data_IF_595840540099
#
_entry.id   IF_595840540099
#
_cell.length_a   1.000
_cell.length_b   1.000
_cell.length_c   1.000
_cell.angle_alpha   90.00
_cell.angle_beta   90.00
_cell.angle_gamma   90.00
#
_symmetry.space_group_name_H-M   'P 1'
#
loop_
_entity.id
_entity.type
_entity.pdbx_description
1 polymer ?
#
# COMPACT_ATOMS: atom_id res chain seq x y z
N UNK A 1 -13.52 1.33 -15.28
CA UNK A 1 -13.25 0.78 -16.18
C UNK A 1 -14.77 -0.34 -17.34
N UNK A 2 -14.47 -1.42 -15.78
CA UNK A 2 -15.36 -2.36 -16.24
C UNK A 2 -16.69 -1.84 -16.27
N UNK A 3 -17.35 -0.49 -16.60
CA UNK A 3 -18.41 -0.05 -16.39
C UNK A 3 -18.40 1.24 -17.90
N UNK A 4 -17.61 1.47 -18.41
CA UNK A 4 -16.91 2.37 -19.42
C UNK A 4 -18.09 2.00 -20.48
N UNK A 5 -18.75 2.70 -21.29
CA UNK A 5 -19.09 2.53 -22.55
C UNK A 5 -18.64 3.52 -23.37
N UNK A 6 -18.38 3.31 -24.90
CA UNK A 6 -18.00 3.91 -25.50
C UNK A 6 -19.62 4.75 -26.72
N UNK A 7 -19.71 6.06 -25.95
CA UNK A 7 -20.92 6.48 -26.37
C UNK A 7 -20.87 7.50 -27.71
N UNK A 8 -20.02 7.69 -28.20
CA UNK A 8 -19.97 8.36 -29.78
C UNK A 8 -18.62 7.72 -30.29
N UNK A 9 -18.70 7.37 -31.34
CA UNK A 9 -17.81 7.37 -32.41
C UNK A 9 -17.21 9.02 -33.01
N UNK A 10 -16.40 9.59 -32.82
CA UNK A 10 -15.74 10.83 -32.82
C UNK A 10 -15.09 10.94 -34.60
N UNK A 11 -13.87 11.07 -34.18
CA UNK A 11 -13.75 10.95 -35.62
C UNK A 11 -12.31 9.99 -36.12
N UNK A 12 -12.30 9.21 -37.34
CA UNK A 12 -10.71 8.36 -37.54
C UNK A 12 -9.58 9.62 -38.38
N UNK A 13 -10.07 10.93 -38.23
CA UNK A 13 -8.89 11.15 -38.92
C UNK A 13 -7.43 11.58 -38.16
N UNK A 14 -6.71 10.79 -38.46
CA UNK A 14 -4.97 11.08 -37.44
C UNK A 14 -4.62 12.34 -37.53
N UNK A 15 -5.10 12.98 -38.51
CA UNK A 15 -4.24 14.62 -37.96
C UNK A 15 -4.62 15.26 -36.73
N UNK A 16 -5.42 14.45 -36.25
CA UNK A 16 -6.62 15.29 -34.91
C UNK A 16 -5.81 14.98 -33.65
N UNK A 17 -4.98 13.88 -33.95
CA UNK A 17 -4.94 12.90 -32.44
C UNK A 17 -4.24 13.69 -31.65
N UNK A 18 -3.02 14.42 -32.25
CA UNK A 18 -1.93 15.39 -31.52
C UNK A 18 -2.80 16.45 -30.54
N UNK A 19 -3.50 16.94 -31.54
CA UNK A 19 -4.59 18.08 -30.77
C UNK A 19 -5.32 17.59 -29.58
N UNK A 20 -5.97 16.26 -29.54
CA UNK A 20 -6.95 15.51 -28.89
C UNK A 20 -5.97 14.79 -27.52
N UNK A 21 -4.77 14.67 -27.46
CA UNK A 21 -4.23 14.27 -26.85
C UNK A 21 -3.84 12.66 -26.81
N UNK A 22 -4.48 12.12 -28.29
CA UNK A 22 -3.83 10.62 -28.56
C UNK A 22 -3.20 10.52 -29.52
N UNK A 23 -1.83 11.16 -29.38
CA UNK A 23 -0.65 11.08 -30.59
C UNK A 23 0.18 10.13 -30.11
N UNK A 24 0.98 9.51 -30.58
CA UNK A 24 1.74 8.17 -29.87
C UNK A 24 3.60 8.97 -29.43
N UNK A 25 3.85 9.76 -30.22
CA UNK A 25 4.66 10.39 -30.22
C UNK A 25 4.25 12.01 -30.16
N UNK A 26 4.88 12.91 -29.76
CA UNK A 26 4.52 14.44 -29.07
C UNK A 26 5.33 15.02 -28.15
N UNK A 27 4.60 16.39 -28.44
CA UNK A 27 5.16 17.31 -27.11
C UNK A 27 4.08 16.35 -26.02
N UNK A 28 4.38 17.37 -24.75
CA UNK A 28 3.94 17.30 -23.66
C UNK A 28 2.20 17.67 -24.00
N UNK A 29 1.13 17.20 -23.39
CA UNK A 29 0.05 17.73 -23.71
C UNK A 29 -0.67 16.80 -25.29
N UNK A 30 0.48 16.59 -26.15
CA UNK A 30 0.15 15.73 -27.32
C UNK A 30 -0.28 14.40 -27.37
N UNK A 31 0.97 13.64 -26.55
CA UNK A 31 1.01 12.17 -26.33
C UNK A 31 -0.45 11.80 -25.81
N UNK A 32 -0.28 10.25 -26.23
CA UNK A 32 -2.01 9.71 -25.07
C UNK A 32 -0.65 9.40 -23.65
N UNK A 33 -1.47 8.82 -22.98
CA UNK A 33 -1.21 7.85 -21.98
C UNK A 33 -1.74 6.73 -22.26
N UNK A 34 -0.50 5.71 -22.09
CA UNK A 34 -1.40 4.45 -23.17
C UNK A 34 -1.43 3.54 -21.39
N UNK A 35 -3.00 2.91 -21.72
CA UNK A 35 -3.47 1.99 -20.91
C UNK A 35 -3.12 0.70 -21.93
N UNK A 36 -2.85 -0.24 -20.79
CA UNK A 36 -2.22 -1.80 -20.82
C UNK A 36 -4.19 -2.40 -19.92
N UNK A 37 -4.92 -3.18 -20.27
CA UNK A 37 -5.87 -3.79 -19.83
C UNK A 37 -5.75 -5.08 -19.68
N UNK A 38 -5.68 -5.79 -18.67
CA UNK A 38 -5.79 -7.35 -18.94
C UNK A 38 -6.81 -7.43 -17.57
N UNK A 39 -7.59 -8.72 -18.45
CA UNK A 39 -8.75 -9.13 -17.82
C UNK A 39 -8.98 -10.85 -17.98
N UNK A 40 -9.37 -11.54 -16.78
CA UNK A 40 -9.10 -13.28 -16.87
C UNK A 40 -10.02 -13.38 -17.93
N UNK A 41 -10.21 -14.27 -19.07
CA UNK A 41 -10.69 -14.69 -20.14
C UNK A 41 -10.80 -13.74 -20.94
N UNK A 42 -10.28 -12.54 -21.14
CA UNK A 42 -10.22 -11.97 -22.25
C UNK A 42 -9.08 -11.82 -23.14
N UNK A 43 -8.84 -11.14 -24.15
CA UNK A 43 -7.53 -10.74 -24.80
C UNK A 43 -7.25 -9.54 -24.28
N UNK A 44 -6.35 -8.78 -24.17
CA UNK A 44 -4.90 -7.79 -23.86
C UNK A 44 -6.21 -6.66 -24.50
N UNK A 45 -6.11 -5.80 -23.80
CA UNK A 45 -6.66 -3.92 -24.15
C UNK A 45 -5.38 -3.08 -24.33
N UNK A 46 -5.14 -2.75 -25.23
CA UNK A 46 -4.62 -1.70 -25.68
C UNK A 46 -5.10 -0.59 -25.85
N UNK A 47 -4.93 0.55 -24.84
CA UNK A 47 -5.54 1.74 -24.70
C UNK A 47 -4.74 3.03 -24.92
N UNK A 48 -4.75 4.17 -25.90
CA UNK A 48 -4.39 5.59 -25.62
C UNK A 48 -5.95 6.43 -25.12
N UNK A 49 -5.52 6.70 -23.99
CA UNK A 49 -6.36 7.55 -23.25
C UNK A 49 -5.58 9.40 -23.70
N UNK A 50 -7.12 10.21 -23.84
CA UNK A 50 -6.63 11.59 -24.89
C UNK A 50 -7.03 12.64 -23.79
N UNK A 51 -7.24 14.03 -24.05
CA UNK A 51 -8.45 15.01 -23.60
C UNK A 51 -9.39 14.78 -23.00
N UNK A 52 -9.85 15.12 -21.83
CA UNK A 52 -11.43 15.14 -21.70
C UNK A 52 -11.96 15.56 -22.80
N UNK A 53 -13.25 15.41 -23.06
CA UNK A 53 -14.44 15.84 -23.51
C UNK A 53 -14.68 17.60 -23.78
N UNK A 54 -14.38 18.23 -24.51
CA UNK A 54 -14.95 19.58 -24.71
C UNK A 54 -16.15 20.01 -24.50
N UNK A 55 -16.81 18.71 -24.74
CA UNK A 55 -18.26 18.93 -24.84
C UNK A 55 -19.02 18.17 -23.92
N UNK A 56 -19.48 18.19 -22.84
CA UNK A 56 -19.86 17.08 -21.67
C UNK A 56 -18.66 16.43 -20.75
N UNK A 57 -19.57 15.37 -20.08
CA UNK A 57 -18.43 14.82 -19.27
C UNK A 57 -17.64 13.82 -20.66
N UNK A 58 -16.87 12.92 -19.94
CA UNK A 58 -16.37 11.86 -20.42
C UNK A 58 -14.76 11.87 -20.79
N UNK A 59 -14.01 11.35 -21.56
CA UNK A 59 -13.12 10.97 -22.08
C UNK A 59 -12.87 10.75 -23.25
N UNK A 60 -11.73 11.20 -24.10
CA UNK A 60 -11.50 10.33 -25.27
C UNK A 60 -10.60 9.63 -25.35
N UNK A 61 -10.96 8.06 -26.31
CA UNK A 61 -9.80 7.34 -26.43
C UNK A 61 -9.75 6.84 -27.75
N UNK A 62 -8.42 5.99 -27.87
CA UNK A 62 -8.34 4.70 -29.23
C UNK A 62 -7.99 3.88 -28.56
N UNK A 63 -7.80 2.86 -29.59
CA UNK A 63 -6.99 1.52 -29.56
C UNK A 63 -6.11 1.94 -30.55
N UNK A 64 -5.21 0.73 -29.38
CA UNK A 64 -3.28 0.88 -30.32
C UNK A 64 -3.56 0.40 -31.60
N UNK A 65 -3.14 1.28 -32.35
CA UNK A 65 -2.87 1.04 -34.16
C UNK A 65 -4.31 1.51 -34.44
N UNK A 66 -5.16 1.94 -33.86
CA UNK A 66 -6.34 2.14 -34.78
C UNK A 66 -6.48 3.84 -34.65
N UNK A 67 -7.30 4.36 -35.62
CA UNK A 67 -7.12 5.73 -36.14
C UNK A 67 -8.43 6.46 -35.62
N UNK A 68 -9.66 5.48 -35.08
CA UNK A 68 -10.81 5.96 -34.68
C UNK A 68 -11.03 6.52 -32.88
N UNK A 69 -10.94 7.59 -32.93
CA UNK A 69 -11.83 8.20 -31.55
C UNK A 69 -12.71 8.05 -31.05
N UNK A 70 -13.13 7.30 -29.94
CA UNK A 70 -14.23 6.84 -29.39
C UNK A 70 -14.41 7.96 -27.76
N UNK A 71 -15.39 8.89 -27.65
CA UNK A 71 -15.86 9.17 -26.46
C UNK A 71 -16.46 8.51 -25.90
N UNK A 72 -15.34 8.38 -24.52
CA UNK A 72 -16.41 6.75 -23.01
C UNK A 72 -17.01 7.96 -22.14
N UNK A 73 -18.33 7.35 -21.58
CA UNK A 73 -19.22 8.21 -20.48
C UNK A 73 -18.02 8.27 -18.92
N UNK A 74 -17.45 8.17 -18.98
CA UNK A 74 -16.03 7.96 -17.97
C UNK A 74 -15.33 8.97 -18.02
N UNK A 75 -14.93 10.30 -17.09
CA UNK A 75 -13.58 10.59 -16.92
C UNK A 75 -13.03 9.42 -16.40
N UNK A 76 -11.78 9.33 -16.33
CA UNK A 76 -10.45 8.53 -16.05
C UNK A 76 -9.46 9.88 -15.00
N UNK A 77 -9.93 9.85 -13.99
CA UNK A 77 -8.77 10.38 -12.75
C UNK A 77 -7.92 9.35 -12.71
N UNK A 78 -7.01 9.52 -13.20
CA UNK A 78 -5.42 8.88 -13.34
C UNK A 78 -4.65 9.93 -12.62
N UNK A 79 -3.79 9.12 -11.56
CA UNK A 79 -3.08 10.10 -10.48
C UNK A 79 -1.85 10.54 -11.48
N UNK A 80 -1.39 11.80 -10.69
CA UNK A 80 -1.16 12.52 -12.08
C UNK A 80 0.95 12.56 -11.46
N UNK A 81 1.23 11.89 -10.43
CA UNK A 81 2.59 11.09 -10.06
C UNK A 81 2.72 10.07 -10.16
N UNK A 82 3.93 9.42 -11.16
CA UNK A 82 4.51 8.55 -10.85
C UNK A 82 4.09 6.87 -9.76
N UNK A 83 4.51 7.37 -8.56
CA UNK A 83 4.46 6.62 -7.41
C UNK A 83 2.87 6.70 -7.04
N UNK A 84 1.76 7.14 -7.66
CA UNK A 84 0.56 7.03 -7.47
C UNK A 84 -0.40 5.89 -8.42
N UNK A 85 0.77 5.87 -9.10
CA UNK A 85 0.30 4.84 -10.18
C UNK A 85 0.70 3.09 -9.28
N UNK A 86 1.37 3.04 -8.11
CA UNK A 86 1.87 1.94 -7.61
C UNK A 86 0.88 1.38 -6.63
N UNK A 87 0.80 0.85 -6.49
CA UNK A 87 -0.24 -0.71 -5.21
C UNK A 87 0.94 0.10 -4.37
N UNK A 88 0.80 0.57 -3.17
CA UNK A 88 1.81 1.04 -2.23
C UNK A 88 1.65 0.56 -1.02
N UNK A 89 0.64 -0.66 -0.88
CA UNK A 89 0.38 -1.33 0.00
C UNK A 89 1.75 -2.91 0.17
N UNK A 90 2.05 -2.52 1.56
CA UNK A 90 2.96 -3.70 2.09
C UNK A 90 1.86 -4.85 2.57
N UNK A 91 1.24 -4.68 3.47
CA UNK A 91 -0.19 -5.01 3.83
C UNK A 91 -1.26 -4.14 4.05
N UNK A 92 -2.31 -5.35 4.41
CA UNK A 92 -3.52 -4.86 4.33
C UNK A 92 -4.19 -6.34 5.29
N UNK A 93 -4.05 -6.06 6.44
CA UNK A 93 -4.52 -7.41 7.39
C UNK A 93 -5.52 -7.03 7.99
N UNK A 94 -6.77 -7.51 7.96
CA UNK A 94 -7.98 -7.12 8.90
C UNK A 94 -7.45 -7.04 10.27
N UNK A 95 -7.63 -5.79 11.17
CA UNK A 95 -7.37 -5.93 12.45
C UNK A 95 -7.97 -6.72 13.47
N UNK A 96 -9.20 -7.29 12.99
CA UNK A 96 -9.96 -8.49 13.97
C UNK A 96 -9.28 -9.69 14.16
N UNK A 97 -8.43 -10.01 12.08
CA UNK A 97 -7.79 -11.53 12.07
C UNK A 97 -6.23 -11.50 13.22
N UNK A 98 -6.04 -10.52 13.68
CA UNK A 98 -4.53 -10.82 14.46
C UNK A 98 -4.90 -11.00 15.64
N UNK A 99 -4.34 -11.65 16.39
CA UNK A 99 -4.48 -12.67 17.72
C UNK A 99 -2.95 -12.09 18.31
N UNK A 100 -2.43 -12.01 17.73
CA UNK A 100 -1.09 -11.26 18.44
C UNK A 100 0.43 -10.46 17.32
N UNK A 101 0.82 -9.64 18.63
CA UNK A 101 2.18 -8.77 18.01
C UNK A 101 3.29 -8.72 18.91
N UNK A 102 3.86 -9.89 18.66
CA UNK A 102 5.37 -9.24 19.36
C UNK A 102 6.32 -8.65 18.51
N UNK A 103 6.61 -7.71 19.51
CA UNK A 103 8.06 -6.45 19.12
C UNK A 103 8.99 -6.83 20.01
N UNK A 104 10.41 -7.43 19.29
CA UNK A 104 11.59 -7.31 19.91
C UNK A 104 12.77 -6.02 19.83
N UNK A 105 12.85 -5.13 20.44
CA UNK A 105 13.76 -3.96 20.08
C UNK A 105 15.38 -4.78 20.29
N UNK A 106 16.39 -3.58 19.40
CA UNK A 106 17.90 -3.80 19.28
C UNK A 106 18.09 -3.92 21.04
N UNK A 107 17.57 -3.28 22.01
CA UNK A 107 18.35 -3.06 23.34
C UNK A 107 17.57 -4.38 24.08
N UNK A 108 17.20 -5.13 23.65
CA UNK A 108 16.43 -6.82 24.21
C UNK A 108 15.24 -6.43 25.03
N UNK A 109 14.71 -5.44 24.57
CA UNK A 109 13.53 -4.97 25.43
C UNK A 109 11.89 -5.38 24.17
N UNK A 110 11.38 -6.59 25.29
CA UNK A 110 9.92 -7.05 24.41
C UNK A 110 8.66 -6.37 24.70
N UNK A 111 7.74 -6.17 23.71
CA UNK A 111 6.20 -5.62 23.84
C UNK A 111 5.87 -6.94 23.26
N UNK A 112 4.50 -7.36 23.99
CA UNK A 112 3.58 -8.14 23.30
C UNK A 112 2.26 -7.99 23.64
N UNK A 113 1.62 -7.27 22.19
CA UNK A 113 -0.04 -7.13 22.01
C UNK A 113 -0.48 -8.59 21.49
N UNK A 114 -1.75 -8.97 22.73
CA UNK A 114 -2.65 -9.88 22.45
C UNK A 114 -3.96 -9.54 22.32
N UNK A 115 -4.85 -10.57 21.99
CA UNK A 115 -6.30 -10.89 22.25
C UNK A 115 -6.54 -12.37 22.37
N UNK A 116 -7.60 -12.44 23.33
CA UNK A 116 -8.15 -13.98 23.39
C UNK A 116 -8.58 -14.56 22.85
N UNK A 117 -9.68 -13.70 22.16
CA UNK A 117 -10.53 -14.16 21.26
C UNK A 117 -10.48 -12.71 20.27
N UNK A 118 -11.51 -13.46 18.96
CA UNK A 118 -11.18 -12.07 17.59
C UNK A 118 -12.63 -11.15 18.23
N UNK A 119 -13.56 -11.06 19.25
CA UNK A 119 -14.35 -10.44 19.28
C UNK A 119 -13.86 -9.28 20.35
N UNK A 120 -13.11 -9.55 20.96
CA UNK A 120 -11.97 -8.68 21.70
C UNK A 120 -11.81 -7.20 20.85
N UNK A 121 -12.14 -6.44 20.90
CA UNK A 121 -11.86 -4.72 20.35
C UNK A 121 -10.66 -4.29 20.41
N UNK A 122 -10.21 -4.52 22.01
CA UNK A 122 -8.84 -3.98 22.71
C UNK A 122 -7.49 -4.83 22.74
N UNK A 123 -6.39 -4.75 22.24
CA UNK A 123 -5.70 -5.45 22.72
C UNK A 123 -5.09 -5.22 24.11
N UNK A 124 -4.78 -6.49 24.60
CA UNK A 124 -4.00 -6.64 25.85
C UNK A 124 -2.38 -6.30 25.80
N UNK A 125 -1.52 -5.92 27.13
CA UNK A 125 -0.38 -5.81 26.84
C UNK A 125 0.38 -6.49 28.15
N UNK A 126 0.88 -7.30 27.49
CA UNK A 126 1.80 -8.87 28.01
C UNK A 126 2.78 -8.23 29.28
N UNK A 127 3.33 -7.14 28.90
CA UNK A 127 4.38 -6.66 29.80
C UNK A 127 3.86 -5.56 31.23
N UNK A 128 2.87 -5.62 30.90
CA UNK A 128 2.24 -4.18 31.77
C UNK A 128 2.43 -5.14 33.30
N UNK A 129 2.99 -4.17 34.39
CA UNK A 129 3.77 -4.69 35.90
C UNK A 129 2.54 -4.71 36.38
N UNK A 130 2.30 -4.59 38.11
CA UNK A 130 1.90 -4.72 38.86
C UNK A 130 1.25 -3.14 39.36
N UNK A 131 -0.01 -2.89 39.40
CA UNK A 131 -0.07 -0.80 39.31
C UNK A 131 -0.12 -0.62 38.28
N UNK A 132 0.61 -1.14 36.91
CA UNK A 132 0.84 -0.20 35.91
C UNK A 132 -0.98 -0.07 35.33
N UNK A 133 -1.17 0.85 34.30
CA UNK A 133 -2.65 0.58 33.05
C UNK A 133 -1.86 1.78 32.08
N UNK A 134 -2.49 1.25 31.18
CA UNK A 134 -2.51 1.68 30.21
C UNK A 134 -3.14 3.12 30.01
N UNK A 135 -2.88 3.93 29.30
CA UNK A 135 -2.97 5.98 28.98
C UNK A 135 -4.33 6.05 28.67
N UNK A 136 -4.92 4.58 28.00
CA UNK A 136 -6.61 4.25 28.07
C UNK A 136 -6.65 2.83 27.13
N UNK A 137 -7.80 2.47 27.20
CA UNK A 137 -8.07 1.17 27.25
C UNK A 137 -7.77 0.87 25.38
N UNK A 138 -7.71 1.44 24.91
CA UNK A 138 -7.28 0.84 23.17
C UNK A 138 -5.66 1.55 23.52
N UNK A 139 -5.00 1.89 23.63
CA UNK A 139 -3.47 2.30 23.96
C UNK A 139 -2.96 1.51 22.49
N UNK A 140 -2.48 0.34 22.99
CA UNK A 140 -1.72 -0.73 22.47
C UNK A 140 -2.01 -0.70 20.43
N UNK A 141 -3.51 -0.59 20.60
CA UNK A 141 -4.35 -1.07 19.40
C UNK A 141 -3.96 -0.13 17.65
N UNK A 142 -3.03 1.29 18.42
CA UNK A 142 -2.59 1.87 16.87
C UNK A 142 -1.42 1.08 16.03
N UNK A 143 -0.89 0.56 17.03
CA UNK A 143 0.35 -0.56 17.20
C UNK A 143 -0.51 -1.74 15.64
N UNK A 144 -0.99 -2.19 16.20
CA UNK A 144 -1.51 -3.22 15.67
C UNK A 144 -2.47 -3.00 14.00
N UNK A 145 -3.29 -1.85 14.14
CA UNK A 145 -4.20 -1.33 13.42
C UNK A 145 -3.23 -0.95 11.88
N UNK A 146 -1.77 -0.60 11.95
CA UNK A 146 -1.13 -0.06 11.49
C UNK A 146 -0.98 -1.08 10.10
N UNK A 147 -0.68 -2.11 10.51
CA UNK A 147 -0.84 -3.53 9.35
C UNK A 147 -2.06 -3.93 8.06
N UNK A 148 -3.49 -2.86 8.74
CA UNK A 148 -4.45 -2.61 7.84
C UNK A 148 -4.46 -1.79 7.30
N UNK A 149 -3.34 -1.09 7.12
CA UNK A 149 -2.94 -0.01 6.03
C UNK A 149 -1.93 0.49 6.02
N UNK A 150 -0.67 -0.87 6.12
CA UNK A 150 0.42 -0.23 6.28
C UNK A 150 0.98 0.05 4.38
N UNK A 151 1.86 1.13 4.41
CA UNK A 151 1.86 1.74 2.95
C UNK A 151 3.79 1.52 3.30
N UNK A 152 4.09 1.88 1.93
CA UNK A 152 5.84 2.16 2.26
C UNK A 152 5.87 3.53 1.10
N UNK A 153 6.59 4.39 1.51
CA UNK A 153 7.30 5.45 1.30
C UNK A 153 7.80 6.02 0.10
N UNK A 154 8.92 4.67 -0.37
CA UNK A 154 9.85 4.15 -0.85
C UNK A 154 10.27 2.60 -1.10
N UNK A 155 10.43 2.32 -1.83
CA UNK A 155 10.93 0.61 -1.68
C UNK A 155 12.00 0.31 -3.15
N UNK A 156 12.61 -0.73 -2.44
CA UNK A 156 13.99 -1.07 -3.11
C UNK A 156 14.13 -2.68 -2.70
N UNK A 157 15.07 -3.28 -4.17
CA UNK A 157 15.78 -4.42 -3.77
C UNK A 157 16.17 -4.89 -2.79
N UNK A 158 16.39 -5.68 -1.67
CA UNK A 158 16.81 -5.83 -0.40
C UNK A 158 18.80 -5.83 -0.60
N UNK A 159 19.14 -6.48 -2.01
CA UNK A 159 20.68 -6.61 -1.80
C UNK A 159 20.75 -5.16 -2.45
N UNK A 160 20.70 -4.34 -2.79
CA UNK A 160 20.80 -2.63 -2.96
C UNK A 160 21.05 -1.98 -1.96
N UNK A 161 20.26 -2.17 -0.55
CA UNK A 161 20.09 -1.45 0.77
C UNK A 161 21.07 -1.66 1.20
N UNK A 162 21.36 -2.95 1.29
CA UNK A 162 22.87 -3.63 2.01
C UNK A 162 23.20 -2.92 3.21
N UNK A 163 21.76 -3.20 4.27
CA UNK A 163 22.36 -2.80 5.26
C UNK A 163 23.53 -2.94 6.80
N UNK A 164 23.87 -2.17 7.16
CA UNK A 164 25.45 -2.28 7.83
C UNK A 164 24.74 -2.00 9.77
N UNK A 165 23.97 -2.39 10.15
CA UNK A 165 23.53 -2.43 11.13
C UNK A 165 22.37 -3.40 11.19
N UNK A 166 22.34 -4.25 12.66
CA UNK A 166 21.46 -4.75 12.84
C UNK A 166 20.01 -4.01 13.23
N UNK A 167 18.86 -5.02 12.72
CA UNK A 167 17.57 -4.31 12.84
C UNK A 167 17.65 -3.48 14.09
N UNK A 168 16.76 -2.33 13.99
CA UNK A 168 16.47 -1.62 15.66
C UNK A 168 15.02 -2.42 16.12
N UNK A 169 14.26 -2.99 15.34
CA UNK A 169 13.20 -3.74 15.79
C UNK A 169 12.49 -5.14 15.06
N UNK A 170 12.40 -6.24 15.98
CA UNK A 170 11.97 -7.34 14.58
C UNK A 170 10.91 -7.44 15.09
N UNK A 171 9.68 -8.06 14.37
CA UNK A 171 8.53 -8.00 14.81
C UNK A 171 7.62 -9.48 14.05
N UNK A 172 7.52 -10.11 15.04
CA UNK A 172 5.94 -11.28 15.02
C UNK A 172 4.82 -11.02 14.69
N UNK A 173 4.09 -11.09 13.90
CA UNK A 173 2.76 -11.08 14.07
C UNK A 173 2.01 -12.70 13.83
N UNK A 174 0.87 -12.59 14.48
CA UNK A 174 0.21 -14.08 14.36
C UNK A 174 -1.28 -13.96 14.49
N UNK A 175 -2.26 -14.42 13.49
CA UNK A 175 -3.13 -14.55 13.62
C UNK A 175 -4.32 -15.61 14.07
N UNK A 176 -5.40 -15.60 14.41
CA UNK A 176 -6.42 -16.71 14.92
C UNK A 176 -6.57 -17.73 13.93
N UNK A 177 -6.53 -17.84 12.65
CA UNK A 177 -6.57 -19.18 12.18
C UNK A 177 -5.54 -19.77 11.49
N UNK A 178 -4.47 -19.42 12.24
CA UNK A 178 -3.02 -19.77 11.89
C UNK A 178 -2.05 -18.98 10.95
N UNK A 179 -2.48 -17.66 10.68
CA UNK A 179 -1.76 -16.67 9.81
C UNK A 179 -0.53 -16.40 10.60
N UNK A 180 0.88 -16.26 9.98
CA UNK A 180 1.78 -15.73 10.90
C UNK A 180 2.84 -15.14 10.06
N UNK A 181 3.64 -13.43 10.23
CA UNK A 181 4.20 -12.77 9.95
C UNK A 181 5.31 -12.65 10.26
N UNK A 182 6.53 -12.51 10.11
CA UNK A 182 7.96 -12.06 10.65
C UNK A 182 8.78 -10.68 10.18
N UNK A 183 8.90 -9.75 10.23
CA UNK A 183 9.44 -8.57 9.86
C UNK A 183 11.03 -8.18 10.65
N UNK A 184 11.31 -7.40 10.17
CA UNK A 184 12.39 -6.41 10.81
C UNK A 184 12.70 -4.93 10.07
N UNK A 185 12.79 -3.84 11.10
CA UNK A 185 12.73 -2.47 10.94
C UNK A 185 14.50 -2.21 10.96
N UNK A 186 14.87 -1.79 10.01
CA UNK A 186 16.25 -1.35 9.89
C UNK A 186 16.16 0.05 10.05
N UNK A 187 17.56 1.09 10.89
CA UNK A 187 17.75 2.39 10.23
C UNK A 187 19.41 2.41 9.49
N UNK A 188 18.78 2.78 8.42
CA UNK A 188 19.89 3.63 7.73
C UNK A 188 20.09 5.00 7.58
N UNK A 189 20.96 5.90 7.90
CA UNK A 189 20.71 7.27 8.21
C UNK A 189 19.48 7.81 8.79
N UNK A 190 18.96 8.35 7.85
CA UNK A 190 17.42 9.14 8.78
C UNK A 190 16.66 8.21 8.09
N UNK A 191 16.67 7.25 7.55
CA UNK A 191 15.68 6.23 6.77
C UNK A 191 15.31 5.18 7.27
N UNK A 192 14.31 4.67 7.78
CA UNK A 192 13.61 3.30 8.34
C UNK A 192 12.90 2.39 7.41
N UNK A 193 13.55 1.63 6.99
CA UNK A 193 12.97 0.15 6.40
C UNK A 193 12.72 -0.94 6.88
N UNK A 194 11.22 -1.49 6.48
CA UNK A 194 10.62 -2.52 6.85
C UNK A 194 11.02 -3.81 5.59
N UNK A 195 11.67 -4.94 6.32
CA UNK A 195 11.75 -5.86 5.58
C UNK A 195 10.54 -7.16 5.88
N UNK A 196 10.04 -7.55 4.85
CA UNK A 196 9.23 -8.95 5.53
C UNK A 196 9.60 -10.32 4.93
N UNK A 197 9.50 -11.15 6.20
CA UNK A 197 10.83 -12.32 6.06
C UNK A 197 9.53 -13.22 6.03
N UNK A 198 9.70 -14.48 6.84
CA UNK A 198 8.75 -15.60 6.43
C UNK A 198 7.21 -15.40 7.02
N UNK A 199 6.02 -16.12 6.05
CA UNK A 199 4.78 -15.97 6.06
C UNK A 199 4.04 -16.96 5.63
N UNK A 200 2.83 -16.71 6.10
CA UNK A 200 1.79 -18.04 6.46
C UNK A 200 0.71 -18.18 6.10
N UNK A 201 -0.39 -18.59 5.54
CA UNK A 201 -1.76 -18.45 5.70
C UNK A 201 -2.45 -17.23 5.69
N UNK A 202 -2.00 -16.28 4.61
CA UNK A 202 -2.71 -15.13 4.48
C UNK A 202 -2.61 -14.76 3.22
N UNK A 203 -4.67 -14.80 3.47
CA UNK A 203 -5.26 -14.40 2.01
C UNK A 203 -4.24 -13.79 1.03
N UNK A 204 -5.03 -13.97 -0.33
CA UNK A 204 -4.56 -13.34 -1.41
C UNK A 204 -4.81 -11.75 -1.17
N UNK A 205 -3.39 -10.60 -1.57
CA UNK A 205 -3.57 -9.31 -1.29
C UNK A 205 -3.15 -8.90 0.57
N UNK A 206 -3.07 -9.77 1.17
CA UNK A 206 -3.55 -9.31 2.62
C UNK A 206 -1.86 -9.24 3.12
N UNK A 207 -0.71 -9.49 2.66
CA UNK A 207 0.53 -9.26 2.27
C UNK A 207 0.95 -9.15 1.34
N UNK A 208 1.02 -7.78 0.48
CA UNK A 208 1.57 -7.37 -0.40
C UNK A 208 3.44 -7.28 -0.90
N UNK A 209 3.88 -6.87 0.36
CA UNK A 209 5.13 -7.11 0.33
C UNK A 209 5.81 -8.50 -0.68
N UNK A 210 6.83 -8.01 -1.23
CA UNK A 210 8.27 -9.15 -1.40
C UNK A 210 8.89 -9.44 -0.17
N UNK A 211 9.46 -10.97 -0.35
CA UNK A 211 10.45 -10.93 0.75
C UNK A 211 12.22 -10.69 -0.15
N UNK A 212 12.41 -10.47 -1.06
CA UNK A 212 13.51 -9.49 -1.49
C UNK A 212 13.44 -8.19 -1.55
N UNK A 213 12.85 -7.58 -0.86
CA UNK A 213 12.35 -6.08 -0.68
C UNK A 213 12.49 -5.23 0.28
N UNK A 214 12.95 -4.51 0.48
CA UNK A 214 13.02 -3.15 1.82
C UNK A 214 12.32 -2.06 1.13
N UNK A 215 11.43 -1.66 2.29
CA UNK A 215 9.80 -0.89 2.41
C UNK A 215 10.34 0.33 3.28
N UNK A 216 10.92 1.31 2.51
CA UNK A 216 11.05 2.88 3.18
C UNK A 216 8.99 3.34 4.25
N UNK A 217 9.26 3.38 5.78
CA UNK A 217 8.44 3.81 6.32
C UNK A 217 7.99 5.32 6.70
N UNK A 218 7.24 6.18 6.28
CA UNK A 218 7.08 7.71 7.00
C UNK A 218 7.22 7.53 8.32
N UNK A 219 7.56 8.96 9.41
CA UNK A 219 7.78 8.62 10.28
C UNK A 219 6.48 8.77 11.16
N UNK A 220 5.41 8.45 10.64
CA UNK A 220 4.29 8.57 11.22
C UNK A 220 3.95 6.95 11.78
N UNK A 221 4.24 6.22 10.82
CA UNK A 221 4.35 4.69 10.44
C UNK A 221 5.21 3.92 11.27
N UNK A 222 6.63 4.30 11.66
CA UNK A 222 7.78 4.21 12.54
C UNK A 222 7.37 4.78 13.30
N UNK A 223 7.01 5.77 14.33
CA UNK A 223 6.43 6.16 15.20
C UNK A 223 5.46 5.56 16.00
N UNK A 224 4.56 4.98 15.21
CA UNK A 224 3.35 3.92 15.73
C UNK A 224 3.89 2.60 15.89
N UNK A 225 4.58 1.71 14.75
CA UNK A 225 5.20 0.52 15.46
C UNK A 225 6.50 0.79 16.00
N UNK A 226 7.55 1.64 16.43
CA UNK A 226 8.46 1.71 17.70
C UNK A 226 7.91 1.67 18.94
N UNK A 227 6.71 2.29 19.34
CA UNK A 227 6.34 2.36 20.38
C UNK A 227 7.08 1.40 21.63
N UNK A 228 7.27 1.71 22.35
CA UNK A 228 7.75 0.97 23.85
C UNK A 228 6.73 0.65 24.74
N UNK A 229 6.88 0.01 25.81
CA UNK A 229 6.04 -0.09 26.77
C UNK A 229 5.40 1.20 27.66
N UNK A 230 6.35 1.83 27.95
CA UNK A 230 6.31 3.70 28.12
C UNK A 230 5.78 4.40 27.86
N UNK A 231 5.71 4.04 26.31
CA UNK A 231 4.37 5.26 25.69
C UNK A 231 3.17 4.80 25.97
N UNK A 232 2.62 3.63 26.19
CA UNK A 232 1.52 2.77 26.52
C UNK A 232 0.90 3.06 27.86
N UNK A 233 1.60 3.66 28.36
CA UNK A 233 0.88 3.79 29.88
C UNK A 233 0.57 5.09 30.69
N UNK A 234 -0.31 5.23 31.09
CA UNK A 234 -0.90 6.61 31.72
C UNK A 234 0.48 7.25 32.14
N UNK A 235 0.53 8.80 32.02
CA UNK A 235 1.25 9.60 32.49
C UNK A 235 0.97 9.04 34.12
N UNK A 236 1.79 9.42 35.24
CA UNK A 236 1.61 9.38 36.39
C UNK A 236 1.37 11.23 36.93
N UNK A 237 0.19 11.58 37.06
CA UNK A 237 -0.10 12.98 37.13
C UNK A 237 0.35 13.26 38.61
#
# INVERSE_FOLDING_TARGET
LREARTVEAKTANAQWHARLGLAESGEEGEQALRLQLQFDGHPELSLRLGNPSQQGSGQLVRRAGEDQVWLIDQQLDLPSRELDWLDRRVADIPFASVKRLELRYASGETLTLSKADAEQYNFTVEQLGKGQQLSFEGAANGMVTLFSNLRFADAAPLAQIAFKQAPMLRLSLTGFDGQSLEGALYQQGEQHWLVLGERQGFEDGEVAARSDWAYRLDAEQVQRLAKKLRDLLAKNG
#
